data_IF_113412972009
#
_entry.id   IF_113412972009
#
_cell.length_a   1.000
_cell.length_b   1.000
_cell.length_c   1.000
_cell.angle_alpha   90.00
_cell.angle_beta   90.00
_cell.angle_gamma   90.00
#
_symmetry.space_group_name_H-M   'P 1'
#
loop_
_entity.id
_entity.type
_entity.pdbx_description
1 polymer ?
#
# COMPACT_ATOMS: atom_id res chain seq x y z
N UNK A 1 23.67 1.18 12.63
CA UNK A 1 23.90 1.11 13.96
C UNK A 1 25.12 0.47 14.40
N UNK A 2 26.35 0.22 14.12
CA UNK A 2 27.52 -0.62 14.93
C UNK A 2 27.81 0.03 16.31
N UNK A 3 27.61 -0.32 17.50
CA UNK A 3 28.62 -0.09 18.56
C UNK A 3 30.30 0.02 18.28
N UNK A 4 30.38 0.95 18.65
CA UNK A 4 32.26 0.82 18.34
C UNK A 4 32.65 -0.30 18.95
N UNK A 5 32.28 -1.18 19.87
CA UNK A 5 32.70 -1.74 20.80
C UNK A 5 32.80 -3.46 20.06
N UNK A 6 32.72 -3.33 19.11
CA UNK A 6 32.31 -5.16 18.52
C UNK A 6 31.38 -5.76 19.33
N UNK A 7 30.42 -5.39 19.88
CA UNK A 7 28.90 -5.80 20.29
C UNK A 7 27.94 -5.90 19.71
N UNK A 8 27.65 -7.41 19.20
CA UNK A 8 26.27 -7.29 18.27
C UNK A 8 25.28 -7.29 19.01
N UNK A 9 24.65 -6.16 18.90
CA UNK A 9 23.13 -6.51 19.88
C UNK A 9 21.96 -7.05 19.11
N UNK A 10 21.71 -8.41 19.68
CA UNK A 10 20.67 -9.24 19.11
C UNK A 10 19.51 -9.23 20.00
N UNK A 11 18.46 -9.01 18.95
CA UNK A 11 16.95 -8.84 19.59
C UNK A 11 16.21 -9.83 19.44
N UNK A 12 15.69 -10.65 20.84
CA UNK A 12 14.75 -11.81 20.36
C UNK A 12 12.71 -10.67 19.89
N UNK A 13 12.88 -11.15 18.63
CA UNK A 13 11.42 -10.52 18.15
C UNK A 13 10.50 -11.26 18.42
N UNK A 14 10.10 -12.32 19.47
CA UNK A 14 9.18 -12.99 20.55
C UNK A 14 9.13 -12.33 21.29
N UNK A 15 9.97 -11.64 21.99
CA UNK A 15 9.83 -10.43 22.79
C UNK A 15 9.22 -9.36 22.99
N UNK A 16 9.04 -9.09 21.68
CA UNK A 16 8.60 -7.62 21.36
C UNK A 16 7.49 -7.51 21.14
N UNK A 17 6.60 -6.57 22.23
CA UNK A 17 5.27 -6.22 21.19
C UNK A 17 4.79 -6.35 20.25
N UNK A 18 3.73 -6.83 19.44
CA UNK A 18 3.45 -6.33 17.95
C UNK A 18 2.57 -4.89 18.55
N UNK A 19 2.50 -4.21 18.26
CA UNK A 19 1.81 -2.78 17.86
C UNK A 19 1.52 -2.35 16.67
N UNK A 20 -0.20 -2.92 16.61
CA UNK A 20 -0.36 -2.99 15.17
C UNK A 20 -1.32 -1.71 14.66
N UNK A 21 -1.35 -1.18 13.37
CA UNK A 21 -1.65 0.29 12.85
C UNK A 21 -3.08 0.30 13.13
N UNK A 22 -3.78 1.79 13.62
CA UNK A 22 -4.74 2.00 14.25
C UNK A 22 -5.01 2.40 12.39
N UNK A 23 -5.99 1.76 12.16
CA UNK A 23 -6.82 2.35 9.77
C UNK A 23 -8.15 2.24 10.62
N UNK A 24 -8.59 3.12 9.72
CA UNK A 24 -10.01 4.09 9.48
C UNK A 24 -11.18 2.80 9.02
N UNK A 25 -12.39 2.65 9.08
CA UNK A 25 -13.35 1.75 8.78
C UNK A 25 -13.34 2.22 7.99
N UNK A 26 -13.89 0.67 6.62
CA UNK A 26 -13.86 0.50 5.53
C UNK A 26 -14.49 1.67 4.71
N UNK A 27 -15.90 1.94 5.28
CA UNK A 27 -16.78 3.09 5.09
C UNK A 27 -16.11 4.57 4.73
N UNK A 28 -15.33 4.69 5.30
CA UNK A 28 -14.66 5.89 6.15
C UNK A 28 -12.87 5.75 4.97
N UNK A 29 -12.80 4.80 3.92
CA UNK A 29 -11.88 4.87 3.35
C UNK A 29 -12.44 5.21 1.80
N UNK A 30 -11.12 5.73 1.11
CA UNK A 30 -11.63 6.25 0.07
C UNK A 30 -11.38 5.00 -1.02
N UNK A 31 -11.95 5.10 -2.41
CA UNK A 31 -11.72 3.67 -3.25
C UNK A 31 -10.45 2.95 -3.25
N UNK A 32 -9.67 3.90 -3.61
CA UNK A 32 -8.37 3.36 -3.87
C UNK A 32 -7.17 3.42 -2.84
N UNK A 33 -8.02 3.40 -1.81
CA UNK A 33 -7.56 2.75 -0.05
C UNK A 33 -7.17 1.38 -0.07
N UNK A 34 -5.70 0.55 -0.01
CA UNK A 34 -5.87 -0.49 0.15
C UNK A 34 -6.59 -1.65 0.69
N UNK A 35 -7.32 -1.05 2.00
CA UNK A 35 -8.31 -2.58 2.83
C UNK A 35 -10.06 -2.19 1.68
N UNK A 36 -9.99 -0.89 1.66
CA UNK A 36 -11.58 -0.83 0.46
C UNK A 36 -11.11 -1.54 -0.79
N UNK A 37 -10.28 -0.90 -1.85
CA UNK A 37 -9.59 -1.65 -3.06
C UNK A 37 -10.14 -3.04 -2.77
N UNK A 38 -9.33 -3.92 -2.68
CA UNK A 38 -9.18 -5.50 -1.73
C UNK A 38 -10.40 -5.79 -1.03
N UNK A 39 -11.21 -5.32 -0.59
CA UNK A 39 -12.29 -6.04 0.81
C UNK A 39 -12.76 -7.59 0.09
N UNK A 40 -13.36 -6.95 -1.09
CA UNK A 40 -13.95 -7.85 -1.70
C UNK A 40 -12.97 -9.91 -1.90
N UNK A 41 -11.72 -9.40 -2.56
CA UNK A 41 -10.79 -10.85 -2.40
C UNK A 41 -10.93 -10.96 -1.40
N UNK A 42 -10.04 -10.25 0.16
CA UNK A 42 -9.57 -10.31 1.09
C UNK A 42 -10.72 -10.93 2.06
N UNK A 43 -11.79 -10.67 1.22
CA UNK A 43 -13.13 -11.36 2.36
C UNK A 43 -13.31 -12.85 2.35
N UNK A 44 -13.56 -13.33 0.67
CA UNK A 44 -13.20 -14.41 -0.12
C UNK A 44 -12.31 -15.66 0.36
N UNK A 45 -11.21 -14.84 0.64
CA UNK A 45 -9.97 -15.81 1.40
C UNK A 45 -10.12 -15.95 2.28
N UNK A 46 -10.66 -15.03 3.43
CA UNK A 46 -10.70 -15.38 4.69
C UNK A 46 -12.59 -16.53 4.89
N UNK A 47 -13.32 -16.55 3.84
CA UNK A 47 -13.92 -17.87 3.97
C UNK A 47 -13.74 -19.04 3.24
N UNK A 48 -12.56 -18.91 2.58
CA UNK A 48 -12.10 -20.01 1.72
C UNK A 48 -12.47 -20.37 0.85
N UNK A 49 -13.37 -19.18 0.43
CA UNK A 49 -13.58 -19.26 -1.35
C UNK A 49 -12.81 -18.81 -2.01
N UNK A 50 -12.12 -20.12 -2.80
CA UNK A 50 -10.81 -19.18 -3.77
C UNK A 50 -11.70 -18.70 -5.15
N UNK A 51 -12.24 -19.42 -5.70
CA UNK A 51 -13.09 -18.99 -7.15
C UNK A 51 -13.80 -17.51 -6.88
N UNK A 52 -14.01 -17.13 -5.80
CA UNK A 52 -14.65 -16.37 -6.16
C UNK A 52 -13.63 -14.76 -5.18
N UNK A 53 -12.37 -15.42 -5.20
CA UNK A 53 -11.74 -14.50 -4.74
C UNK A 53 -10.55 -14.06 -6.00
N UNK A 54 -10.36 -15.17 -6.86
CA UNK A 54 -9.92 -15.14 -8.08
C UNK A 54 -10.74 -14.31 -9.14
N UNK A 55 -12.07 -14.34 -9.20
CA UNK A 55 -12.94 -13.50 -10.25
C UNK A 55 -12.92 -11.97 -9.52
N UNK A 56 -13.06 -11.28 -8.43
CA UNK A 56 -12.51 -10.46 -7.59
C UNK A 56 -11.33 -9.36 -8.13
N UNK A 57 -10.23 -10.77 -8.38
CA UNK A 57 -9.00 -10.02 -8.21
C UNK A 57 -8.86 -9.44 -9.45
N UNK A 58 -9.45 -10.70 -10.73
CA UNK A 58 -9.02 -10.34 -12.02
C UNK A 58 -10.14 -9.13 -11.94
N UNK A 59 -11.59 -9.02 -11.88
CA UNK A 59 -12.01 -7.99 -12.22
C UNK A 59 -11.31 -6.36 -11.54
N UNK A 60 -10.63 -6.41 -10.44
CA UNK A 60 -10.23 -5.35 -10.19
C UNK A 60 -9.13 -5.35 -11.17
N UNK A 61 -7.83 -6.17 -11.40
CA UNK A 61 -6.52 -6.03 -12.48
C UNK A 61 -7.27 -5.64 -13.63
N UNK A 62 -8.17 -6.05 -14.64
CA UNK A 62 -8.77 -5.83 -15.78
C UNK A 62 -9.20 -4.42 -16.04
N UNK A 63 -10.11 -3.42 -14.94
CA UNK A 63 -10.25 -2.86 -14.83
C UNK A 63 -8.79 -1.42 -14.58
N UNK A 64 -7.83 -2.00 -14.27
CA UNK A 64 -6.51 -1.10 -13.85
C UNK A 64 -5.77 -0.95 -15.12
N UNK A 65 -5.89 -1.98 -15.57
CA UNK A 65 -5.12 -3.04 -17.36
C UNK A 65 -6.08 -1.47 -17.82
N UNK A 66 -7.71 -1.69 -18.26
CA UNK A 66 -8.23 -0.47 -18.96
C UNK A 66 -8.14 1.37 -18.68
N UNK A 67 -7.77 1.29 -17.39
CA UNK A 67 -7.41 2.70 -17.02
C UNK A 67 -5.96 3.06 -17.57
N UNK A 68 -4.93 2.06 -17.66
CA UNK A 68 -3.81 2.26 -17.60
C UNK A 68 -3.66 2.43 -19.33
N UNK A 69 -4.51 1.51 -20.10
CA UNK A 69 -4.51 1.53 -21.92
C UNK A 69 -5.35 3.06 -21.65
N UNK A 70 -5.81 3.33 -21.47
CA UNK A 70 -6.95 5.18 -21.49
C UNK A 70 -5.74 6.03 -21.26
N UNK A 71 -4.84 5.72 -20.08
CA UNK A 71 -3.99 6.75 -19.91
C UNK A 71 -2.92 7.13 -21.28
N UNK A 72 -2.31 5.30 -21.34
CA UNK A 72 -1.39 5.81 -22.61
C UNK A 72 -2.22 6.39 -23.83
N UNK A 73 -3.09 5.74 -24.23
CA UNK A 73 -4.25 6.49 -25.64
C UNK A 73 -4.19 7.72 -25.32
N UNK A 74 -4.17 8.69 -24.35
CA UNK A 74 -4.64 9.88 -24.16
C UNK A 74 -3.15 10.75 -23.70
N UNK A 75 -1.62 9.81 -23.79
CA UNK A 75 -0.45 10.57 -23.46
C UNK A 75 -0.63 10.63 -22.12
N UNK A 76 -1.27 10.62 -21.13
CA UNK A 76 -1.21 10.98 -19.68
C UNK A 76 -0.37 10.31 -18.68
N UNK A 77 0.53 11.03 -18.12
CA UNK A 77 1.26 9.96 -17.53
C UNK A 77 0.54 9.86 -16.57
N UNK A 78 0.46 8.40 -15.49
CA UNK A 78 1.28 8.20 -13.99
C UNK A 78 1.62 9.05 -13.56
N UNK A 79 0.69 10.05 -12.33
CA UNK A 79 1.23 10.73 -11.51
C UNK A 79 0.56 10.44 -9.66
N UNK A 80 1.96 10.02 -9.04
CA UNK A 80 1.42 9.57 -8.07
C UNK A 80 0.80 10.72 -6.79
N UNK A 81 0.03 10.25 -6.20
CA UNK A 81 -1.26 11.39 -5.12
C UNK A 81 0.00 12.13 -4.23
N UNK A 82 0.50 11.57 -3.73
CA UNK A 82 1.16 11.93 -2.52
C UNK A 82 2.65 12.10 -2.71
N UNK A 83 3.51 11.77 -3.64
CA UNK A 83 4.87 11.59 -3.63
C UNK A 83 5.20 12.45 -4.77
N UNK A 84 6.11 13.07 -4.74
CA UNK A 84 6.44 13.86 -5.78
C UNK A 84 8.41 13.07 -6.30
N UNK A 85 8.95 12.72 -7.36
CA UNK A 85 9.70 12.45 -7.83
C UNK A 85 11.01 13.52 -7.91
N UNK A 86 12.17 13.36 -7.05
CA UNK A 86 13.14 14.40 -6.82
C UNK A 86 14.20 13.90 -6.80
N UNK A 87 14.99 13.92 -8.37
CA UNK A 87 16.69 12.64 -8.74
C UNK A 87 15.67 11.44 -9.24
N UNK A 88 16.81 10.53 -8.18
CA UNK A 88 16.44 9.14 -8.20
C UNK A 88 15.48 8.41 -7.11
N UNK A 89 15.05 9.41 -6.32
CA UNK A 89 14.15 9.51 -4.92
C UNK A 89 12.60 9.65 -5.31
N UNK A 90 11.66 9.56 -4.26
CA UNK A 90 10.68 10.20 -3.92
C UNK A 90 10.52 10.91 -2.44
N UNK A 91 9.78 12.04 -2.57
CA UNK A 91 9.44 13.29 -1.59
C UNK A 91 7.84 13.07 -1.53
N UNK A 92 7.43 12.52 0.31
CA UNK A 92 6.57 12.83 0.52
C UNK A 92 6.02 14.24 0.60
N UNK A 93 4.99 14.29 -0.35
CA UNK A 93 4.46 16.38 -0.32
C UNK A 93 4.07 16.79 0.86
N UNK A 94 3.64 16.14 1.61
CA UNK A 94 3.30 16.77 3.19
C UNK A 94 3.96 16.30 4.77
N UNK A 95 5.37 15.93 4.80
CA UNK A 95 6.07 15.65 5.73
C UNK A 95 6.37 16.23 6.37
N UNK A 96 6.12 15.30 7.96
CA UNK A 96 5.56 15.70 9.59
C UNK A 96 7.19 17.09 9.79
N UNK A 97 7.72 16.90 9.34
CA UNK A 97 8.78 17.75 9.37
C UNK A 97 9.12 19.04 8.84
N UNK A 98 8.36 19.56 7.68
CA UNK A 98 8.03 20.78 7.27
C UNK A 98 7.18 21.26 7.73
N UNK A 99 6.87 21.30 8.67
CA UNK A 99 5.41 22.49 9.04
C UNK A 99 5.94 23.92 9.61
N UNK A 100 6.44 24.60 8.90
CA UNK A 100 6.12 25.98 9.37
C UNK A 100 5.20 27.16 8.49
#
# INVERSE_FOLDING_TARGET
LYASNGETKVIDTNKLPVIRKKIRPIAKQGPLESRHLWQHVTNSLKEGNIDAATEHKHRLEERQRAEERQRVALTMPWKPKYFAKEGDGWLYLNPLWKTH
#
